data_IF_495485960658
#
_entry.id   IF_495485960658
#
_cell.length_a   1.000
_cell.length_b   1.000
_cell.length_c   1.000
_cell.angle_alpha   90.00
_cell.angle_beta   90.00
_cell.angle_gamma   90.00
#
_symmetry.space_group_name_H-M   'P 1'
#
loop_
_entity.id
_entity.type
_entity.pdbx_description
1 polymer ?
#
# COMPACT_ATOMS: atom_id res chain seq x y z
N UNK A 1 11.41 18.48 14.00
CA UNK A 1 10.26 17.71 14.41
C UNK A 1 9.36 17.02 13.47
N UNK A 2 8.63 18.04 12.69
CA UNK A 2 7.12 17.84 11.95
C UNK A 2 7.61 17.00 10.80
N UNK A 3 9.09 16.98 10.19
CA UNK A 3 9.63 16.81 9.00
C UNK A 3 10.06 15.00 9.30
N UNK A 4 10.95 15.00 10.33
CA UNK A 4 10.88 13.54 11.21
C UNK A 4 10.00 12.91 11.21
N UNK A 5 8.74 13.48 12.02
CA UNK A 5 7.43 12.20 12.01
C UNK A 5 6.82 11.99 11.13
N UNK A 6 7.10 13.22 9.86
CA UNK A 6 6.16 12.79 8.65
C UNK A 6 7.07 11.89 7.78
N UNK A 7 8.37 11.35 8.16
CA UNK A 7 9.06 10.59 7.52
C UNK A 7 9.07 9.08 7.90
N UNK A 8 8.75 8.63 9.12
CA UNK A 8 8.68 7.84 10.11
C UNK A 8 7.32 7.58 9.87
N UNK A 9 6.19 8.18 9.39
CA UNK A 9 5.32 8.03 9.47
C UNK A 9 4.92 7.22 7.99
N UNK A 10 5.44 8.13 6.88
CA UNK A 10 5.71 7.23 6.05
C UNK A 10 6.47 6.18 5.85
N UNK A 11 7.29 5.56 6.20
CA UNK A 11 8.12 4.54 6.33
C UNK A 11 7.14 3.22 7.15
N UNK A 12 6.89 3.82 7.57
CA UNK A 12 5.50 2.73 8.89
C UNK A 12 4.59 2.20 8.19
N UNK A 13 3.98 3.17 7.21
CA UNK A 13 2.89 2.73 6.56
C UNK A 13 3.22 1.96 5.35
N UNK A 14 4.33 2.18 4.53
CA UNK A 14 4.64 1.42 3.47
C UNK A 14 5.30 0.10 4.16
N UNK A 15 6.10 0.02 5.34
CA UNK A 15 6.23 -1.28 5.57
C UNK A 15 5.17 -1.93 6.13
N UNK A 16 4.14 -1.70 6.65
CA UNK A 16 2.77 -2.28 7.70
C UNK A 16 1.23 -2.91 6.19
N UNK A 17 2.01 -1.87 5.11
CA UNK A 17 1.16 -2.64 3.62
C UNK A 17 1.91 -3.83 2.74
N UNK A 18 2.65 -4.10 3.58
CA UNK A 18 3.65 -5.18 2.47
C UNK A 18 2.59 -6.75 3.27
N UNK A 19 1.79 -6.92 4.18
CA UNK A 19 0.88 -7.84 4.69
C UNK A 19 -0.92 -7.63 5.42
N UNK A 20 -1.34 -6.56 4.54
CA UNK A 20 -2.74 -5.91 4.68
C UNK A 20 -3.88 -6.74 4.41
N UNK A 21 -4.63 -6.01 5.24
CA UNK A 21 -6.42 -6.94 5.19
C UNK A 21 -6.33 -7.27 3.66
N UNK A 22 -6.10 -6.86 2.42
CA UNK A 22 -6.46 -6.88 1.12
C UNK A 22 -5.91 -8.49 0.83
N UNK A 23 -4.26 -8.76 1.64
CA UNK A 23 -3.63 -10.15 1.26
C UNK A 23 -4.18 -11.26 1.91
N UNK A 24 -4.99 -10.75 2.83
CA UNK A 24 -5.77 -11.33 3.83
C UNK A 24 -7.01 -12.17 3.25
N UNK A 25 -7.60 -11.36 3.24
CA UNK A 25 -8.89 -11.20 2.30
C UNK A 25 -8.63 -11.65 0.86
N UNK A 26 -7.34 -12.12 -0.31
CA UNK A 26 -7.36 -12.89 -1.59
C UNK A 26 -6.48 -14.21 -1.14
N UNK A 27 -5.81 -14.56 0.38
CA UNK A 27 -5.66 -15.79 0.90
C UNK A 27 -7.29 -15.84 1.35
N UNK A 28 -7.84 -15.70 2.00
CA UNK A 28 -9.54 -16.20 2.04
C UNK A 28 -10.10 -16.17 1.13
N UNK A 29 -9.97 -15.98 0.19
CA UNK A 29 -10.95 -15.75 -0.82
C UNK A 29 -10.58 -17.16 -1.70
N UNK A 30 -8.89 -17.33 -1.97
CA UNK A 30 -8.04 -18.41 -2.72
C UNK A 30 -8.65 -19.60 -1.97
N UNK A 31 -8.55 -20.01 -0.54
CA UNK A 31 -8.58 -20.63 0.50
C UNK A 31 -10.19 -21.38 -0.30
N UNK A 32 -11.26 -20.10 -0.01
CA UNK A 32 -12.81 -21.04 0.04
C UNK A 32 -13.12 -20.98 -1.73
N UNK A 33 -12.28 -20.49 -2.62
CA UNK A 33 -12.09 -21.30 -3.76
C UNK A 33 -11.56 -22.09 -4.07
N UNK A 34 -10.27 -22.55 -3.68
CA UNK A 34 -9.95 -24.07 -3.16
C UNK A 34 -11.16 -25.20 -2.38
N UNK A 35 -11.34 -24.44 -1.68
CA UNK A 35 -12.85 -25.43 -0.75
C UNK A 35 -13.71 -26.05 -1.77
N UNK A 36 -13.87 -24.65 -2.76
CA UNK A 36 -14.79 -25.19 -3.89
C UNK A 36 -13.74 -26.00 -5.00
N UNK A 37 -13.83 -27.50 -4.86
CA UNK A 37 -12.60 -28.21 -5.25
C UNK A 37 -13.37 -28.33 -6.58
N UNK A 38 -12.90 -27.84 -7.92
CA UNK A 38 -13.57 -27.91 -9.08
C UNK A 38 -13.89 -29.65 -8.95
N UNK A 39 -13.80 -29.95 -8.86
CA UNK A 39 -14.36 -31.99 -8.32
C UNK A 39 -15.75 -31.70 -8.25
N UNK A 40 -16.01 -31.06 -7.24
CA UNK A 40 -17.66 -30.94 -6.89
C UNK A 40 -18.57 -30.01 -7.78
N UNK A 41 -17.82 -29.69 -9.43
CA UNK A 41 -18.58 -28.54 -10.36
C UNK A 41 -18.29 -29.20 -11.60
N UNK A 42 -17.10 -30.21 -11.70
CA UNK A 42 -16.85 -30.83 -12.53
C UNK A 42 -17.38 -32.01 -13.00
N UNK A 43 -18.68 -31.58 -14.22
CA UNK A 43 -19.47 -32.67 -14.38
C UNK A 43 -18.77 -33.57 -15.09
N UNK A 44 -17.46 -33.57 -15.48
CA UNK A 44 -17.10 -34.51 -16.94
C UNK A 44 -16.24 -35.64 -16.08
N UNK A 45 -15.91 -35.63 -14.80
CA UNK A 45 -14.61 -36.12 -14.54
C UNK A 45 -15.71 -37.16 -13.44
N UNK A 46 -16.93 -37.12 -12.99
CA UNK A 46 -17.37 -38.69 -12.20
C UNK A 46 -18.69 -38.50 -12.51
N UNK A 47 -19.32 -39.16 -13.50
CA UNK A 47 -20.78 -39.53 -13.55
C UNK A 47 -20.74 -40.47 -12.48
N UNK A 48 -19.62 -41.28 -11.63
CA UNK A 48 -19.86 -41.84 -10.19
C UNK A 48 -21.07 -40.84 -8.94
N UNK A 49 -20.29 -39.50 -8.79
CA UNK A 49 -21.34 -38.67 -8.42
C UNK A 49 -22.23 -37.72 -8.92
N UNK A 50 -22.82 -37.79 -9.73
CA UNK A 50 -23.94 -37.81 -10.12
C UNK A 50 -24.90 -38.92 -9.86
N UNK A 51 -23.92 -40.15 -10.25
CA UNK A 51 -25.16 -41.53 -10.37
C UNK A 51 -25.55 -41.69 -8.63
N UNK A 52 -24.11 -41.25 -6.98
CA UNK A 52 -24.83 -41.41 -6.17
C UNK A 52 -25.86 -40.14 -5.39
N UNK A 53 -25.63 -39.59 -6.52
CA UNK A 53 -27.13 -37.84 -6.10
C UNK A 53 -28.44 -38.40 -6.31
N UNK A 54 -27.70 -38.84 -7.90
CA UNK A 54 -29.31 -39.21 -8.14
C UNK A 54 -29.99 -40.59 -7.92
N UNK A 55 -29.24 -41.43 -7.24
CA UNK A 55 -29.58 -42.89 -6.46
C UNK A 55 -30.35 -42.82 -4.85
N UNK A 56 -30.01 -41.19 -4.73
CA UNK A 56 -30.90 -40.77 -3.50
C UNK A 56 -31.24 -39.42 -3.79
N UNK A 57 -32.69 -40.04 -3.74
CA UNK A 57 -33.76 -38.75 -4.25
C UNK A 57 -33.74 -37.61 -2.94
N UNK A 58 -32.53 -36.77 -3.59
CA UNK A 58 -32.15 -35.96 -2.12
C UNK A 58 -33.54 -35.00 -2.50
N UNK A 59 -34.14 -34.34 -1.84
CA UNK A 59 -35.37 -33.13 -1.84
C UNK A 59 -34.81 -32.05 -2.91
N UNK A 60 -35.47 -31.74 -3.68
CA UNK A 60 -35.06 -30.18 -4.51
C UNK A 60 -34.77 -29.24 -3.48
N UNK A 61 -35.49 -29.10 -2.49
CA UNK A 61 -35.51 -28.18 -1.37
C UNK A 61 -33.67 -28.38 -0.64
N UNK A 62 -33.00 -29.29 -0.84
CA UNK A 62 -31.74 -29.37 -0.52
C UNK A 62 -30.92 -28.82 -1.75
N UNK A 63 -31.46 -29.26 -2.64
CA UNK A 63 -30.56 -28.35 -4.00
C UNK A 63 -30.21 -27.37 -4.00
N UNK A 64 -31.60 -26.95 -4.35
CA UNK A 64 -32.19 -25.28 -4.10
C UNK A 64 -31.19 -24.59 -2.74
N UNK A 65 -31.42 -24.98 -1.30
CA UNK A 65 -30.95 -24.49 -0.56
C UNK A 65 -29.11 -24.46 -0.37
N UNK A 66 -28.31 -25.37 -0.78
CA UNK A 66 -27.14 -25.65 -1.59
C UNK A 66 -26.97 -24.84 -2.50
N UNK A 67 -27.36 -24.36 -3.74
CA UNK A 67 -27.76 -23.42 -4.46
C UNK A 67 -27.56 -22.33 -3.90
N UNK A 68 -28.48 -21.66 -3.41
CA UNK A 68 -28.88 -20.65 -2.81
C UNK A 68 -27.20 -19.50 -1.70
N UNK A 69 -27.21 -20.97 -0.83
CA UNK A 69 -25.78 -20.82 -0.02
C UNK A 69 -24.10 -20.65 -1.10
N UNK A 70 -24.06 -21.73 -2.35
CA UNK A 70 -23.06 -21.09 -2.95
C UNK A 70 -23.26 -19.66 -3.85
N UNK A 71 -24.40 -18.75 -4.28
CA UNK A 71 -24.96 -18.03 -4.80
C UNK A 71 -24.56 -16.52 -3.61
N UNK A 72 -24.93 -16.96 -2.78
CA UNK A 72 -24.48 -16.35 -1.81
C UNK A 72 -23.47 -16.03 -1.01
N UNK A 73 -22.75 -17.15 -0.98
CA UNK A 73 -21.05 -16.33 -1.20
C UNK A 73 -20.23 -16.08 -2.39
N UNK A 74 -20.72 -16.56 -3.77
CA UNK A 74 -19.89 -15.86 -4.51
C UNK A 74 -20.33 -14.24 -4.81
N UNK A 75 -21.84 -13.81 -4.47
CA UNK A 75 -21.90 -12.36 -4.46
C UNK A 75 -21.07 -12.20 -3.25
N UNK A 76 -21.28 -12.21 -2.37
CA UNK A 76 -19.83 -11.86 -1.09
C UNK A 76 -18.67 -11.89 -1.65
N UNK A 77 -18.36 -12.63 -2.26
CA UNK A 77 -16.55 -12.79 -2.65
C UNK A 77 -16.18 -11.37 -3.97
N UNK A 78 -17.56 -11.30 -4.34
CA UNK A 78 -17.70 -9.63 -5.78
C UNK A 78 -17.76 -9.14 -4.59
N UNK A 79 -18.48 -8.58 -3.66
CA UNK A 79 -18.52 -7.01 -2.58
C UNK A 79 -17.20 -7.26 -2.15
N UNK A 80 -16.38 -8.06 -1.75
CA UNK A 80 -15.24 -7.85 -0.96
C UNK A 80 -14.53 -7.63 -2.07
N UNK A 81 -14.03 -8.07 -3.17
CA UNK A 81 -13.09 -7.78 -4.32
C UNK A 81 -13.84 -6.35 -5.07
N UNK A 82 -14.90 -5.79 -4.98
CA UNK A 82 -15.05 -4.57 -5.26
C UNK A 82 -14.48 -3.43 -3.98
N UNK A 83 -14.59 -3.98 -3.07
CA UNK A 83 -14.44 -2.80 -2.16
C UNK A 83 -12.91 -2.62 -1.61
N UNK A 84 -11.97 -3.85 -2.12
CA UNK A 84 -10.52 -3.96 -1.95
C UNK A 84 -10.27 -2.96 -3.32
N UNK A 85 -10.65 -3.52 -4.05
CA UNK A 85 -10.51 -2.30 -5.83
C UNK A 85 -10.63 -1.05 -5.35
N UNK A 86 -11.36 -0.84 -4.46
CA UNK A 86 -11.51 0.63 -4.19
C UNK A 86 -10.45 1.12 -3.34
N UNK A 87 -10.64 0.31 -2.24
CA UNK A 87 -9.54 0.95 -1.61
C UNK A 87 -7.83 0.68 -2.09
N UNK A 88 -7.38 0.02 -2.83
CA UNK A 88 -6.12 -0.25 -3.55
C UNK A 88 -6.18 1.25 -4.43
N UNK A 89 -7.25 1.67 -5.66
CA UNK A 89 -7.19 3.00 -6.49
C UNK A 89 -6.82 4.18 -5.32
N UNK A 90 -7.75 4.31 -4.38
CA UNK A 90 -7.59 5.14 -3.64
C UNK A 90 -5.99 5.43 -2.96
N UNK A 91 -5.65 4.27 -2.63
CA UNK A 91 -3.75 4.02 -2.48
C UNK A 91 -2.81 4.23 -3.27
N UNK A 92 -3.33 3.80 -4.50
CA UNK A 92 -2.60 4.40 -5.35
C UNK A 92 -2.58 5.31 -5.66
N UNK A 93 -3.54 6.30 -5.59
CA UNK A 93 -3.65 7.91 -5.86
C UNK A 93 -2.80 8.54 -4.52
N UNK A 94 -3.21 8.11 -3.67
CA UNK A 94 -2.61 8.84 -2.54
C UNK A 94 -1.02 8.14 -1.98
N UNK A 95 -0.18 7.48 -3.16
CA UNK A 95 1.02 7.04 -3.47
C UNK A 95 1.47 8.15 -4.17
N UNK A 96 0.73 8.27 -5.18
CA UNK A 96 1.10 9.45 -6.37
C UNK A 96 1.58 11.05 -5.72
N UNK A 97 0.18 11.32 -5.12
CA UNK A 97 0.42 12.44 -4.15
C UNK A 97 1.73 12.39 -2.98
N UNK A 98 1.80 11.55 -2.81
CA UNK A 98 3.01 11.13 -1.77
C UNK A 98 4.24 11.05 -2.05
N UNK A 99 4.15 10.83 -3.55
CA UNK A 99 5.74 10.61 -4.17
C UNK A 99 6.00 12.03 -4.57
N UNK A 100 5.00 12.97 -5.06
CA UNK A 100 4.78 14.04 -5.54
C UNK A 100 5.54 15.09 -4.52
N UNK A 101 4.76 15.12 -3.06
CA UNK A 101 5.14 15.52 -2.17
C UNK A 101 6.49 15.08 -1.55
N UNK A 102 6.87 14.78 -1.54
CA UNK A 102 8.28 13.82 -1.09
C UNK A 102 9.35 14.20 -1.88
N UNK A 103 8.90 14.20 -3.54
CA UNK A 103 10.11 14.98 -4.52
C UNK A 103 9.95 16.34 -4.30
N UNK A 104 8.98 17.28 -4.07
CA UNK A 104 8.99 18.66 -3.48
C UNK A 104 10.24 18.96 -2.50
N UNK A 105 9.73 18.19 -1.48
CA UNK A 105 10.44 18.59 0.11
C UNK A 105 12.35 18.09 -0.78
N UNK A 106 12.18 17.04 -1.03
CA UNK A 106 13.58 16.96 -1.65
C UNK A 106 14.60 18.16 -2.20
N UNK A 107 13.63 18.55 -2.83
CA UNK A 107 13.74 19.93 -3.78
C UNK A 107 14.01 21.20 -2.72
N UNK A 108 13.08 20.83 -2.25
CA UNK A 108 13.37 22.64 -1.21
C UNK A 108 14.69 22.10 0.22
N UNK A 109 14.73 21.12 0.35
CA UNK A 109 16.09 20.64 1.31
C UNK A 109 17.38 21.03 0.61
N UNK A 110 17.40 21.21 -0.85
CA UNK A 110 18.73 21.40 -1.35
C UNK A 110 18.97 23.10 -1.22
N UNK A 111 17.66 24.02 -1.52
CA UNK A 111 17.56 24.98 -1.06
C UNK A 111 18.47 25.67 0.59
N UNK A 112 17.76 24.86 1.32
CA UNK A 112 18.21 25.02 2.54
C UNK A 112 19.59 25.00 3.01
N UNK A 113 20.08 24.06 1.99
CA UNK A 113 21.36 23.53 2.63
C UNK A 113 22.17 24.22 1.16
N UNK A 114 22.03 24.88 0.49
CA UNK A 114 22.65 26.11 -0.05
C UNK A 114 22.55 26.84 0.35
N UNK A 115 21.64 27.58 1.15
CA UNK A 115 21.42 28.78 2.18
C UNK A 115 22.65 29.14 3.15
N UNK A 116 22.32 27.25 4.34
CA UNK A 116 23.21 26.95 4.86
C UNK A 116 24.65 27.11 4.88
N UNK A 117 24.93 26.89 3.96
CA UNK A 117 26.40 26.75 3.01
C UNK A 117 26.61 27.90 2.68
N UNK A 118 26.31 28.62 2.24
CA UNK A 118 26.37 29.98 1.85
C UNK A 118 26.49 31.06 3.03
N UNK A 119 25.84 30.83 4.04
CA UNK A 119 26.24 31.58 5.09
C UNK A 119 27.27 31.18 5.64
N UNK A 120 27.73 29.71 6.24
CA UNK A 120 28.67 29.06 6.81
C UNK A 120 29.91 29.61 5.87
N UNK A 121 29.87 30.33 4.79
CA UNK A 121 31.42 31.00 3.94
C UNK A 121 31.58 32.07 4.19
N UNK A 122 30.11 32.69 4.58
CA UNK A 122 29.99 34.32 4.73
C UNK A 122 30.75 34.39 6.19
N UNK A 123 30.04 33.58 7.44
CA UNK A 123 31.08 33.92 8.48
C UNK A 123 32.03 33.43 8.93
N UNK A 124 32.75 32.60 7.80
CA UNK A 124 34.08 31.99 7.76
C UNK A 124 35.37 32.83 7.07
N UNK A 125 34.17 33.91 6.00
CA UNK A 125 35.04 34.86 5.28
C UNK A 125 35.10 35.81 5.70
N UNK A 126 34.37 36.61 6.04
CA UNK A 126 33.68 37.78 6.42
C UNK A 126 33.90 38.16 7.61
N UNK A 127 32.64 37.57 8.22
CA UNK A 127 31.98 38.12 10.10
C UNK A 127 33.25 37.13 11.28
N UNK A 128 33.68 36.37 11.04
CA UNK A 128 34.34 35.87 11.93
C UNK A 128 35.49 36.29 12.20
N UNK A 129 36.49 36.66 10.58
CA UNK A 129 38.14 37.31 10.93
C UNK A 129 37.23 38.65 11.38
N UNK A 130 36.39 39.47 10.55
CA UNK A 130 36.46 40.87 11.69
C UNK A 130 36.06 40.96 13.09
N UNK A 131 35.55 40.59 13.08
CA UNK A 131 35.08 40.18 14.88
C UNK A 131 36.58 39.74 15.77
N UNK A 132 37.97 39.00 15.29
CA UNK A 132 39.34 38.72 15.62
C UNK A 132 39.98 39.75 15.22
N UNK A 133 39.44 40.90 14.52
CA UNK A 133 40.64 41.98 14.06
C UNK A 133 39.93 43.10 15.20
N UNK A 134 38.01 42.73 15.56
CA UNK A 134 37.62 43.35 16.51
C UNK A 134 38.17 43.32 18.02
N UNK A 135 38.17 42.44 18.47
CA UNK A 135 39.24 41.76 19.23
C UNK A 135 40.60 42.20 19.72
N UNK A 136 41.24 42.00 18.62
CA UNK A 136 42.98 42.64 18.83
C UNK A 136 42.52 44.13 18.65
N UNK A 137 41.65 44.73 18.47
CA UNK A 137 41.82 46.14 18.52
C UNK A 137 40.84 47.24 19.75
N UNK A 138 40.66 45.70 20.48
CA UNK A 138 39.36 46.45 21.89
C UNK A 138 40.44 46.55 22.70
N UNK A 139 39.49 47.88 23.72
CA UNK A 139 40.24 48.23 24.97
C UNK A 139 40.35 47.21 26.03
N UNK A 140 41.10 47.56 27.30
CA UNK A 140 41.26 46.39 27.66
C UNK A 140 39.86 46.28 28.54
N UNK A 141 39.16 47.52 28.75
CA UNK A 141 37.55 47.39 29.21
C UNK A 141 37.00 46.17 28.49
N UNK A 142 36.69 46.14 27.41
CA UNK A 142 36.04 45.58 26.64
C UNK A 142 36.39 44.65 26.10
N UNK A 143 37.75 44.13 26.14
CA UNK A 143 38.27 43.07 25.47
C UNK A 143 37.43 41.21 25.62
N UNK A 144 36.97 41.40 27.09
CA UNK A 144 36.72 40.16 27.45
C UNK A 144 35.06 39.98 26.74
N UNK A 145 34.09 41.33 27.01
CA UNK A 145 33.11 41.25 26.07
C UNK A 145 32.86 40.80 24.65
N UNK A 146 33.93 41.47 23.79
CA UNK A 146 34.08 41.48 22.50
C UNK A 146 34.42 39.70 22.29
N UNK A 147 35.15 39.19 22.87
CA UNK A 147 35.72 38.00 22.79
C UNK A 147 34.93 36.66 23.18
N UNK A 148 33.93 37.35 24.30
CA UNK A 148 33.08 36.48 24.28
C UNK A 148 31.64 36.36 22.71
N UNK A 149 31.80 37.42 22.41
CA UNK A 149 31.26 37.34 21.27
C UNK A 149 31.34 36.74 20.17
N UNK A 150 32.95 36.56 20.20
CA UNK A 150 33.34 35.80 19.06
C UNK A 150 33.37 34.28 19.38
N UNK A 151 33.38 33.86 20.64
CA UNK A 151 33.12 33.13 20.95
C UNK A 151 31.51 32.15 20.65
N UNK A 152 30.56 33.04 20.95
CA UNK A 152 29.10 32.60 20.49
C UNK A 152 28.56 32.73 19.51
N UNK A 153 29.66 33.57 18.36
CA UNK A 153 29.57 33.47 16.75
C UNK A 153 30.01 32.33 16.53
N UNK A 154 31.44 31.97 16.60
CA UNK A 154 31.74 30.29 16.13
C UNK A 154 30.79 29.15 16.80
N UNK A 155 30.84 29.01 17.94
CA UNK A 155 29.56 28.18 18.38
C UNK A 155 28.22 28.27 17.05
N UNK A 156 28.24 29.42 17.04
CA UNK A 156 26.17 29.48 16.10
C UNK A 156 26.94 29.01 14.94
N UNK A 157 28.41 29.53 14.16
CA UNK A 157 28.85 28.58 13.11
C UNK A 157 28.96 27.20 13.16
N UNK A 158 29.27 26.65 13.86
CA UNK A 158 29.22 25.36 14.17
C UNK A 158 28.19 24.63 14.16
N UNK A 159 27.33 25.28 15.36
CA UNK A 159 25.84 24.85 15.13
C UNK A 159 25.07 24.37 13.81
N UNK A 160 25.07 25.81 13.19
CA UNK A 160 24.94 25.89 11.49
C UNK A 160 25.32 24.77 10.70
N UNK A 161 26.23 24.66 11.25
CA UNK A 161 27.03 23.40 9.80
C UNK A 161 26.45 21.81 10.54
N UNK A 162 26.05 21.64 11.72
CA UNK A 162 26.05 20.60 12.70
C UNK A 162 24.59 20.56 11.37
N UNK A 163 23.89 21.62 11.59
CA UNK A 163 22.22 21.63 10.94
C UNK A 163 22.25 21.15 9.48
N UNK A 164 23.23 22.07 9.08
CA UNK A 164 23.76 21.64 7.00
C UNK A 164 23.80 20.05 7.15
N UNK A 165 24.34 19.66 7.61
CA UNK A 165 24.75 18.37 7.82
C UNK A 165 23.79 17.03 8.00
N UNK A 166 22.80 17.73 9.10
CA UNK A 166 21.92 17.14 9.35
C UNK A 166 20.46 16.91 7.98
N UNK A 167 20.44 17.95 7.39
CA UNK A 167 19.76 18.30 6.35
C UNK A 167 20.28 17.60 5.09
N UNK A 168 21.43 17.37 5.15
CA UNK A 168 21.92 16.12 3.50
C UNK A 168 22.06 15.13 4.14
N UNK A 169 22.02 14.88 4.97
CA UNK A 169 21.34 13.31 5.54
C UNK A 169 20.06 12.91 5.24
N UNK A 170 18.83 14.05 5.86
CA UNK A 170 17.49 13.72 5.34
C UNK A 170 17.42 13.82 3.69
N UNK A 171 18.12 15.08 3.28
CA UNK A 171 17.78 14.68 1.94
C UNK A 171 18.09 13.49 1.38
N UNK A 172 19.52 12.93 1.36
CA UNK A 172 19.87 11.44 1.15
C UNK A 172 18.19 10.88 1.36
N UNK A 173 18.38 10.54 2.67
CA UNK A 173 17.22 9.56 2.99
C UNK A 173 15.51 9.70 2.19
N UNK A 174 15.47 10.70 2.13
CA UNK A 174 14.23 11.49 1.04
C UNK A 174 14.49 10.52 -0.36
N UNK A 175 15.16 10.59 -0.33
CA UNK A 175 15.55 10.06 -2.23
C UNK A 175 15.81 8.78 -2.35
N UNK A 176 16.30 8.00 -0.62
CA UNK A 176 16.16 6.75 -0.62
C UNK A 176 14.47 6.09 -0.88
N UNK A 177 13.66 6.54 -0.05
CA UNK A 177 12.54 6.30 -0.36
C UNK A 177 11.48 6.53 -1.52
N UNK A 178 11.68 7.19 -2.40
CA UNK A 178 11.13 7.25 -3.79
C UNK A 178 10.73 6.15 -4.43
N UNK A 179 11.93 5.11 -4.73
CA UNK A 179 11.87 3.73 -5.13
C UNK A 179 10.86 3.14 -4.18
N UNK A 180 10.66 2.91 -2.78
CA UNK A 180 10.02 2.34 -1.92
C UNK A 180 8.28 2.97 -2.36
N UNK A 181 8.06 4.16 -2.31
CA UNK A 181 6.92 4.60 -2.56
C UNK A 181 6.32 3.86 -3.94
N UNK A 182 7.24 4.01 -5.06
CA UNK A 182 6.97 3.25 -5.72
C UNK A 182 6.73 1.64 -6.34
N UNK A 183 7.36 1.03 -5.41
CA UNK A 183 7.25 0.00 -5.57
C UNK A 183 5.79 -1.08 -4.76
N UNK A 184 5.41 0.00 -3.84
CA UNK A 184 4.41 -0.33 -2.99
C UNK A 184 2.85 -0.21 -4.00
N UNK A 185 3.17 0.83 -4.90
CA UNK A 185 2.18 1.24 -5.74
C UNK A 185 2.36 0.33 -6.80
N UNK A 186 3.17 0.28 -7.54
CA UNK A 186 3.60 -1.04 -8.88
C UNK A 186 2.50 -2.71 -7.66
N UNK A 187 2.90 -2.64 -6.51
CA UNK A 187 2.11 -4.22 -5.92
C UNK A 187 0.83 -3.82 -5.30
N UNK A 188 0.03 -2.37 -5.46
CA UNK A 188 -1.12 -2.15 -5.32
C UNK A 188 -1.49 -2.71 -6.64
N UNK A 189 -1.20 -1.61 -7.69
CA UNK A 189 -1.32 -2.00 -9.19
C UNK A 189 -1.50 -3.90 -9.72
N UNK A 190 -0.65 -4.29 -9.58
CA UNK A 190 -0.63 -5.69 -9.65
C UNK A 190 -1.84 -6.72 -8.92
N UNK A 191 -2.19 -6.13 -7.99
CA UNK A 191 -3.12 -6.89 -6.80
C UNK A 191 -4.65 -5.94 -7.41
N UNK A 192 -4.67 -5.00 -8.11
CA UNK A 192 -5.72 -4.38 -8.76
C UNK A 192 -6.17 -5.38 -10.09
N UNK A 193 -4.92 -5.36 -10.69
CA UNK A 193 -4.66 -6.15 -11.52
C UNK A 193 -5.77 -8.07 -11.84
N UNK A 194 -5.23 -8.33 -10.58
CA UNK A 194 -5.54 -10.24 -10.07
C UNK A 194 -7.23 -10.07 -9.55
N UNK A 195 -7.24 -8.68 -8.91
CA UNK A 195 -8.98 -8.43 -8.36
C UNK A 195 -9.87 -8.30 -10.18
N UNK A 196 -9.46 -7.60 -11.14
CA UNK A 196 -10.19 -7.04 -12.01
C UNK A 196 -10.40 -8.30 -12.60
N UNK A 197 -8.95 -9.40 -12.98
CA UNK A 197 -9.39 -10.93 -13.80
C UNK A 197 -10.38 -11.79 -13.12
N UNK A 198 -10.18 -11.89 -11.83
CA UNK A 198 -11.08 -12.30 -10.98
C UNK A 198 -12.58 -11.82 -11.51
N UNK A 199 -12.64 -10.73 -11.22
CA UNK A 199 -14.32 -10.19 -11.63
C UNK A 199 -14.72 -10.21 -12.56
N UNK A 200 -13.83 -10.75 -14.15
CA UNK A 200 -13.89 -10.57 -15.38
C UNK A 200 -13.90 -11.96 -15.70
N UNK A 201 -13.24 -12.67 -15.30
CA UNK A 201 -13.22 -13.95 -15.72
C UNK A 201 -13.61 -15.43 -15.19
N UNK A 202 -13.39 -15.39 -13.97
CA UNK A 202 -13.68 -15.87 -13.22
C UNK A 202 -15.06 -16.20 -12.30
N UNK A 203 -15.31 -15.28 -11.94
CA UNK A 203 -17.04 -14.95 -10.91
C UNK A 203 -18.07 -15.25 -12.63
N UNK A 204 -17.85 -14.84 -13.41
CA UNK A 204 -18.59 -15.42 -14.70
C UNK A 204 -18.75 -16.41 -14.77
N UNK A 205 -17.75 -17.47 -14.84
CA UNK A 205 -17.51 -18.91 -14.97
C UNK A 205 -18.32 -19.46 -13.61
N UNK A 206 -18.25 -19.28 -12.95
CA UNK A 206 -18.75 -19.90 -11.46
C UNK A 206 -20.10 -19.51 -11.86
N UNK A 207 -20.61 -17.94 -12.10
CA UNK A 207 -22.31 -18.27 -12.18
C UNK A 207 -22.44 -19.30 -13.24
N UNK A 208 -21.98 -19.07 -14.74
CA UNK A 208 -22.27 -19.90 -15.77
C UNK A 208 -22.51 -21.99 -15.62
N UNK A 209 -21.32 -21.95 -14.37
CA UNK A 209 -21.65 -23.24 -13.87
C UNK A 209 -22.40 -23.62 -12.75
N UNK A 210 -22.88 -22.57 -12.01
CA UNK A 210 -24.10 -22.60 -11.42
C UNK A 210 -25.55 -23.08 -12.04
N UNK A 211 -25.80 -21.94 -13.14
CA UNK A 211 -26.63 -21.89 -14.26
C UNK A 211 -26.84 -23.41 -14.89
N UNK A 212 -25.60 -23.67 -15.27
CA UNK A 212 -25.84 -25.11 -15.58
C UNK A 212 -26.26 -26.30 -14.41
N UNK A 213 -25.70 -26.38 -13.49
CA UNK A 213 -26.13 -27.33 -12.91
C UNK A 213 -27.46 -27.08 -12.68
N UNK A 214 -28.58 -25.80 -12.36
CA UNK A 214 -30.02 -25.59 -12.02
C UNK A 214 -30.74 -26.11 -13.58
N UNK A 215 -29.90 -26.25 -14.61
CA UNK A 215 -30.39 -26.36 -15.76
C UNK A 215 -30.93 -27.99 -15.74
N UNK A 216 -29.55 -28.61 -15.41
CA UNK A 216 -29.64 -30.48 -15.55
C UNK A 216 -30.53 -30.80 -14.22
N UNK A 217 -30.25 -30.03 -13.24
CA UNK A 217 -31.40 -30.66 -12.35
C UNK A 217 -32.84 -30.90 -12.71
N UNK A 218 -33.19 -29.23 -13.12
CA UNK A 218 -34.74 -28.98 -13.77
C UNK A 218 -34.94 -30.26 -14.96
N UNK A 219 -33.92 -30.69 -15.63
CA UNK A 219 -34.45 -31.58 -16.35
C UNK A 219 -34.47 -33.07 -15.67
N UNK A 220 -33.58 -33.40 -15.00
CA UNK A 220 -34.16 -34.69 -14.27
C UNK A 220 -34.98 -34.51 -13.43
N UNK A 221 -35.59 -33.68 -12.47
CA UNK A 221 -37.02 -33.83 -12.28
C UNK A 221 -38.22 -33.57 -13.57
N UNK A 222 -38.38 -33.31 -14.48
CA UNK A 222 -38.87 -32.97 -15.21
C UNK A 222 -39.19 -34.69 -16.08
N UNK A 223 -38.25 -35.23 -16.11
CA UNK A 223 -37.63 -36.58 -16.49
C UNK A 223 -38.66 -37.85 -15.78
N UNK A 224 -38.05 -37.44 -14.63
CA UNK A 224 -38.83 -38.21 -13.05
C UNK A 224 -40.40 -38.34 -13.25
N UNK A 225 -41.37 -36.87 -13.03
CA UNK A 225 -42.25 -36.58 -12.89
C UNK A 225 -43.07 -37.30 -14.45
N UNK A 226 -42.39 -37.74 -15.56
CA UNK A 226 -43.16 -37.98 -16.83
C UNK A 226 -43.16 -39.54 -16.58
N UNK A 227 -41.97 -40.10 -15.38
CA UNK A 227 -41.67 -41.44 -15.32
C UNK A 227 -42.60 -42.33 -14.21
N UNK A 228 -43.37 -40.96 -13.49
CA UNK A 228 -44.23 -41.37 -12.48
C UNK A 228 -45.67 -41.09 -12.75
N UNK A 229 -46.15 -40.54 -13.72
CA UNK A 229 -47.24 -40.05 -14.69
C UNK A 229 -47.55 -41.67 -15.63
#
# INVERSE_FOLDING_TARGET
AELQEISQAMLQDVRNKDVGPAGDSLRGIVTTIRGFSVSELDVRRDRSWWEKLIGRAAPFAKFTAKFEKVQGQIDKITDNLLSHEHTLLKDIKSLDMLYEKTLQFYDELALYIAAGEAKIAELDATVIPAKEAEVNAAAEADQVMVAQELRDLRAARDDLERRVHDLKLTRQVTMQSLPSIRLVQENDKSLVTKINSTLVNTVPLWETQLAQAVTIQRSFEAAKAVREA
#
